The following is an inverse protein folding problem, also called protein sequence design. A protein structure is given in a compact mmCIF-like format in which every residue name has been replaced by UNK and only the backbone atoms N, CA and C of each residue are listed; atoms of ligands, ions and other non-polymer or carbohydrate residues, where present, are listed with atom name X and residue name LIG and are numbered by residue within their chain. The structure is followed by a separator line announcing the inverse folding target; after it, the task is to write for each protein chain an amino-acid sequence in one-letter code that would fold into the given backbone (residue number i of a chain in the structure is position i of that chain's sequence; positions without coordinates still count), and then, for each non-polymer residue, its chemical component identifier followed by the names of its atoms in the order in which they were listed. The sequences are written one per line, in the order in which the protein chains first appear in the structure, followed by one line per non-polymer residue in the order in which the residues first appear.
data_IF_732260574542
#
_entry.id   IF_732260574542
#
_cell.length_a   1.000
_cell.length_b   1.000
_cell.length_c   1.000
_cell.angle_alpha   90.00
_cell.angle_beta   90.00
_cell.angle_gamma   90.00
#
_symmetry.space_group_name_H-M   'P 1'
#
loop_
_entity.id
_entity.type
_entity.pdbx_description
1 polymer ?
#
# COMPACT_ATOMS: atom_id res chain seq x y z
N UNK A 1 4.54 -27.52 -16.60
CA UNK A 1 4.49 -28.49 -15.56
C UNK A 1 4.31 -27.78 -13.93
N UNK A 2 4.16 -28.16 -13.43
CA UNK A 2 2.93 -27.48 -12.11
C UNK A 2 2.47 -26.57 -11.84
N UNK A 3 1.14 -26.73 -11.82
CA UNK A 3 0.27 -26.12 -11.28
C UNK A 3 0.18 -25.39 -9.86
N UNK A 4 0.23 -24.58 -9.33
CA UNK A 4 -0.29 -24.71 -7.50
C UNK A 4 -1.63 -24.03 -7.44
N UNK A 5 -2.63 -24.78 -6.92
CA UNK A 5 -4.00 -24.64 -6.65
C UNK A 5 -3.73 -24.10 -5.36
N UNK A 6 -4.44 -23.12 -5.24
CA UNK A 6 -4.51 -22.49 -3.03
C UNK A 6 -5.98 -23.54 -2.92
N UNK A 7 -5.68 -24.65 -2.04
CA UNK A 7 -7.01 -25.89 -1.94
C UNK A 7 -7.13 -25.27 -0.43
N UNK A 8 -8.10 -24.34 -0.08
CA UNK A 8 -8.37 -23.88 1.43
C UNK A 8 -9.06 -25.21 2.23
N UNK A 9 -8.10 -25.99 3.03
CA UNK A 9 -8.94 -27.41 3.61
C UNK A 9 -8.98 -26.74 4.82
N UNK A 10 -10.20 -26.43 5.70
CA UNK A 10 -10.52 -26.17 6.91
C UNK A 10 -10.34 -27.42 7.50
N UNK A 11 -9.11 -27.56 8.25
CA UNK A 11 -9.17 -28.59 9.47
C UNK A 11 -9.14 -28.27 10.84
N UNK A 12 -9.85 -28.69 11.40
CA UNK A 12 -10.54 -28.09 12.81
C UNK A 12 -9.06 -29.05 13.87
N UNK A 13 -8.53 -28.41 14.88
CA UNK A 13 -7.86 -29.30 15.90
C UNK A 13 -6.29 -28.94 16.03
N UNK A 14 -6.17 -28.74 17.30
CA UNK A 14 -4.96 -28.45 18.31
C UNK A 14 -3.74 -27.16 17.82
N UNK A 15 -3.42 -26.79 19.52
CA UNK A 15 -2.57 -25.78 19.92
C UNK A 15 -1.49 -25.74 19.27
N UNK A 16 -0.87 -25.01 18.97
CA UNK A 16 0.74 -24.52 19.04
C UNK A 16 0.95 -22.90 18.54
N UNK A 17 1.26 -22.37 19.41
CA UNK A 17 1.53 -20.79 18.94
C UNK A 17 2.89 -21.22 17.92
N UNK A 18 2.41 -21.18 16.47
CA UNK A 18 3.50 -20.83 15.94
C UNK A 18 4.21 -19.62 15.12
N UNK A 19 5.11 -19.50 15.70
CA UNK A 19 6.20 -18.46 15.75
C UNK A 19 5.81 -17.80 14.34
N UNK A 20 4.77 -16.36 13.88
CA UNK A 20 4.51 -16.16 12.96
C UNK A 20 5.67 -15.51 12.34
N UNK A 21 6.36 -16.30 11.31
CA UNK A 21 7.22 -15.19 10.65
C UNK A 21 6.89 -14.54 10.19
N UNK A 22 7.78 -13.25 10.14
CA UNK A 22 7.56 -12.18 10.21
C UNK A 22 8.26 -11.38 8.75
N UNK A 23 7.52 -12.31 7.51
CA UNK A 23 7.78 -12.48 6.02
C UNK A 23 6.98 -11.31 5.69
N UNK A 24 7.32 -10.40 4.82
CA UNK A 24 6.76 -9.09 3.96
C UNK A 24 6.23 -10.16 2.83
N UNK A 25 4.99 -10.04 2.56
CA UNK A 25 4.75 -10.62 1.13
C UNK A 25 5.91 -10.44 0.07
N UNK A 26 6.15 -10.99 -1.09
CA UNK A 26 6.60 -10.94 -1.89
C UNK A 26 5.99 -10.75 -3.29
N UNK A 27 4.58 -10.70 -3.09
CA UNK A 27 3.56 -10.01 -3.77
C UNK A 27 2.25 -10.25 -3.23
N UNK A 28 1.39 -9.20 -3.61
CA UNK A 28 -0.15 -9.06 -3.70
C UNK A 28 -0.79 -8.07 -4.66
N UNK A 29 -1.94 -8.78 -4.32
CA UNK A 29 -3.02 -8.05 -5.35
C UNK A 29 -4.55 -7.77 -4.93
N UNK A 30 -4.81 -6.79 -4.83
CA UNK A 30 -6.02 -6.40 -3.67
C UNK A 30 -7.01 -5.77 -4.77
N UNK A 31 -7.92 -6.96 -5.25
CA UNK A 31 -9.23 -6.25 -6.34
C UNK A 31 -10.51 -6.01 -5.88
N UNK A 32 -10.70 -4.72 -5.68
CA UNK A 32 -11.03 -3.61 -5.29
C UNK A 32 -12.83 -3.57 -6.06
N UNK A 33 -14.02 -3.49 -5.86
CA UNK A 33 -14.96 -3.32 -6.35
C UNK A 33 -15.16 -2.07 -6.18
N UNK A 34 -14.58 -0.96 -4.94
CA UNK A 34 -14.76 0.49 -5.11
C UNK A 34 -13.79 0.38 -4.41
N UNK A 35 -12.65 2.29 -4.41
CA UNK A 35 -11.90 2.93 -3.73
C UNK A 35 -12.50 4.24 -3.40
N UNK A 36 -12.78 4.52 -2.08
CA UNK A 36 -13.91 5.43 -1.85
C UNK A 36 -12.41 6.85 -0.82
N UNK A 37 -12.47 7.41 -1.17
CA UNK A 37 -11.49 8.57 -0.40
C UNK A 37 -12.51 9.14 0.70
N UNK A 38 -11.76 8.56 2.30
CA UNK A 38 -12.64 9.70 2.72
C UNK A 38 -12.36 11.06 2.97
N UNK A 39 -13.44 11.88 3.10
CA UNK A 39 -13.30 13.60 3.31
C UNK A 39 -14.01 13.62 1.82
N UNK A 40 -13.99 12.92 0.55
CA UNK A 40 -14.61 13.59 -0.39
C UNK A 40 -15.56 12.59 -0.80
N UNK A 41 -16.79 13.65 -1.14
CA UNK A 41 -18.21 12.88 -1.59
C UNK A 41 -18.31 12.48 -3.07
N UNK A 42 -18.37 11.22 -3.83
CA UNK A 42 -18.31 10.94 -4.80
C UNK A 42 -19.55 10.07 -5.36
N UNK A 43 -19.78 10.70 -6.47
CA UNK A 43 -21.78 9.93 -7.12
C UNK A 43 -21.41 7.82 -7.35
N UNK A 44 -22.03 7.49 -7.08
CA UNK A 44 -22.21 5.98 -7.42
C UNK A 44 -22.04 5.57 -8.58
N UNK A 45 -22.02 6.43 -9.44
CA UNK A 45 -21.98 6.16 -10.88
C UNK A 45 -20.35 5.91 -11.19
N UNK A 46 -19.18 5.81 -10.59
CA UNK A 46 -17.84 5.32 -11.20
C UNK A 46 -17.82 4.07 -10.40
N UNK A 47 -17.93 3.56 -11.18
CA UNK A 47 -16.90 2.07 -11.18
C UNK A 47 -15.88 1.63 -12.52
N UNK A 48 -14.37 2.56 -11.80
CA UNK A 48 -13.40 1.93 -12.64
C UNK A 48 -13.15 0.86 -11.98
N UNK A 49 -12.34 -0.46 -12.98
CA UNK A 49 -11.93 -1.51 -12.11
C UNK A 49 -10.48 -0.85 -11.21
N UNK A 50 -10.70 -1.36 -10.05
CA UNK A 50 -9.50 -0.45 -9.46
C UNK A 50 -8.69 -1.42 -8.63
N UNK A 51 -7.89 -1.61 -8.29
CA UNK A 51 -6.65 -2.42 -7.60
C UNK A 51 -5.52 -1.52 -6.93
N UNK A 52 -5.03 -2.25 -5.68
CA UNK A 52 -3.48 -1.84 -5.45
C UNK A 52 -3.03 -3.45 -5.66
N UNK A 53 -1.93 -3.09 -5.71
CA UNK A 53 -0.89 -4.08 -6.38
C UNK A 53 0.73 -4.36 -5.85
N UNK A 54 1.05 -5.09 -5.01
CA UNK A 54 2.47 -4.79 -4.76
C UNK A 54 3.42 -5.99 -5.47
N UNK A 55 4.34 -5.80 -6.46
CA UNK A 55 5.32 -6.32 -6.73
C UNK A 55 6.89 -6.10 -5.99
N UNK A 56 7.25 -7.30 -5.16
CA UNK A 56 8.75 -6.84 -4.65
C UNK A 56 9.64 -6.88 -5.82
N UNK A 57 9.47 -7.81 -6.84
CA UNK A 57 10.75 -7.80 -7.50
C UNK A 57 10.85 -6.31 -8.67
N UNK A 58 9.74 -5.62 -9.05
CA UNK A 58 9.52 -4.36 -9.65
C UNK A 58 9.63 -3.09 -8.61
N UNK A 59 9.88 -3.78 -6.96
CA UNK A 59 9.60 -2.90 -6.20
C UNK A 59 8.77 -1.83 -6.47
N UNK A 60 7.49 -2.36 -6.86
CA UNK A 60 6.93 -1.23 -6.96
C UNK A 60 5.13 -1.32 -6.50
N UNK A 61 4.49 -0.39 -5.88
CA UNK A 61 2.72 -0.36 -5.63
C UNK A 61 2.19 0.43 -6.40
N UNK A 62 1.21 -0.29 -7.30
CA UNK A 62 0.53 0.09 -8.39
C UNK A 62 -0.48 0.28 -7.76
N UNK A 63 -1.37 1.33 -8.33
CA UNK A 63 -2.68 1.66 -7.47
C UNK A 63 -3.44 1.94 -8.76
N UNK A 64 -4.51 1.43 -9.27
CA UNK A 64 -5.32 1.71 -10.04
C UNK A 64 -6.72 2.74 -9.32
N UNK A 65 -6.55 3.81 -9.25
CA UNK A 65 -7.91 4.41 -8.86
C UNK A 65 -7.91 5.47 -9.20
N UNK A 66 -9.04 6.20 -9.94
CA UNK A 66 -9.05 7.82 -10.64
C UNK A 66 -8.90 8.75 -9.39
N UNK A 67 -9.59 8.16 -8.28
CA UNK A 67 -9.57 8.75 -6.75
C UNK A 67 -7.63 8.85 -6.40
N UNK A 68 -7.14 8.08 -6.68
CA UNK A 68 -5.82 8.16 -5.97
C UNK A 68 -4.46 8.27 -7.10
N UNK A 69 -5.36 9.11 -8.71
CA UNK A 69 -4.29 8.62 -9.28
C UNK A 69 -2.85 10.07 -9.41
N UNK A 70 -2.83 10.88 -8.72
CA UNK A 70 -1.72 12.19 -8.33
C UNK A 70 -0.50 10.99 -7.63
N UNK A 71 -0.85 9.66 -7.14
CA UNK A 71 0.74 9.09 -6.70
C UNK A 71 1.60 8.07 -7.80
N UNK A 72 0.99 8.00 -8.42
CA UNK A 72 0.98 6.62 -9.58
C UNK A 72 2.70 6.92 -9.66
N UNK A 73 3.22 8.27 -9.63
CA UNK A 73 4.30 8.12 -9.87
C UNK A 73 5.71 7.77 -8.89
N UNK A 74 5.22 8.12 -7.92
CA UNK A 74 6.21 8.12 -6.64
C UNK A 74 5.88 6.69 -6.28
N UNK A 75 5.05 5.90 -6.55
CA UNK A 75 5.19 4.74 -5.93
C UNK A 75 5.95 3.75 -7.17
N UNK A 76 7.12 3.87 -7.39
CA UNK A 76 8.14 3.08 -8.41
C UNK A 76 9.16 3.06 -7.37
N UNK A 77 9.67 1.91 -7.30
CA UNK A 77 11.11 1.60 -6.89
C UNK A 77 12.21 1.95 -7.98
N UNK A 78 12.12 2.34 -9.31
CA UNK A 78 12.88 3.00 -10.27
C UNK A 78 13.40 4.28 -9.43
N UNK A 79 12.85 4.79 -9.39
CA UNK A 79 12.89 6.51 -8.76
C UNK A 79 12.94 6.63 -7.41
N UNK A 80 13.08 5.55 -6.30
CA UNK A 80 12.73 5.43 -5.11
C UNK A 80 13.75 4.32 -4.19
N UNK A 81 13.99 5.10 -3.01
CA UNK A 81 14.67 3.22 -2.51
C UNK A 81 13.19 3.29 -1.56
N UNK A 82 13.24 1.94 -1.34
CA UNK A 82 12.07 1.31 -1.04
C UNK A 82 12.14 0.52 0.71
N UNK A 83 11.56 1.07 1.76
CA UNK A 83 11.61 0.81 3.13
C UNK A 83 9.92 -0.18 3.16
N UNK A 84 9.95 -1.21 3.59
CA UNK A 84 8.75 -2.06 3.68
C UNK A 84 9.02 -2.66 5.21
N UNK A 85 7.87 -2.69 6.07
CA UNK A 85 7.72 -3.30 7.49
C UNK A 85 6.26 -3.65 7.27
N UNK A 86 6.11 -4.74 7.92
CA UNK A 86 4.84 -5.39 8.44
C UNK A 86 4.52 -5.67 9.99
N UNK A 87 3.34 -5.39 10.45
CA UNK A 87 2.55 -5.62 11.87
C UNK A 87 1.81 -6.52 11.79
N UNK A 88 1.79 -7.06 12.57
CA UNK A 88 0.37 -8.40 12.78
C UNK A 88 -0.21 -7.52 14.16
N UNK A 89 -0.99 -7.12 13.64
CA UNK A 89 -2.21 -6.82 14.43
C UNK A 89 -3.37 -7.62 14.99
N UNK A 90 -3.23 -7.80 16.06
CA UNK A 90 -4.60 -9.26 16.75
C UNK A 90 -5.84 -9.42 15.61
N UNK A 91 -5.95 -8.52 15.23
CA UNK A 91 -6.97 -8.57 14.35
C UNK A 91 -6.86 -8.48 12.64
N UNK A 92 -6.09 -7.96 12.02
CA UNK A 92 -5.30 -8.18 10.77
C UNK A 92 -3.79 -7.54 10.30
N UNK A 93 -3.26 -7.56 9.38
CA UNK A 93 -2.26 -7.65 9.04
C UNK A 93 -2.07 -6.34 8.49
N UNK A 94 -1.03 -5.17 8.92
CA UNK A 94 -0.80 -3.95 8.80
C UNK A 94 0.31 -4.03 7.85
N UNK A 95 0.65 -3.54 7.14
CA UNK A 95 2.09 -3.17 5.84
C UNK A 95 1.84 -1.55 5.35
N UNK A 96 3.23 -1.23 6.14
CA UNK A 96 3.70 0.26 5.55
C UNK A 96 5.19 0.04 4.43
N UNK A 97 4.90 0.68 3.39
CA UNK A 97 5.41 0.88 2.16
C UNK A 97 5.81 2.23 2.15
N UNK A 98 7.32 2.42 2.35
CA UNK A 98 7.87 4.16 2.24
C UNK A 98 8.78 4.36 0.81
N UNK A 99 8.58 5.10 0.53
CA UNK A 99 9.22 5.29 -1.24
C UNK A 99 9.72 6.47 -0.87
N UNK A 100 11.54 6.82 -0.54
CA UNK A 100 12.40 8.11 -0.38
C UNK A 100 12.98 8.26 -2.12
N UNK A 101 12.72 9.43 -2.49
CA UNK A 101 13.40 10.27 -3.53
C UNK A 101 14.75 10.11 -3.45
N UNK A 102 15.02 9.44 -4.98
CA UNK A 102 16.64 9.74 -5.00
C UNK A 102 17.07 11.06 -5.68
N UNK A 103 18.13 11.60 -5.18
CA UNK A 103 18.36 12.96 -5.14
C UNK A 103 18.57 13.82 -6.68
N UNK A 104 19.06 12.36 -7.21
CA UNK A 104 19.03 12.40 -8.66
C UNK A 104 17.51 12.78 -9.63
N UNK A 105 16.56 12.22 -9.29
CA UNK A 105 15.32 12.95 -9.77
C UNK A 105 14.91 14.02 -9.03
N UNK A 106 15.18 14.33 -7.68
CA UNK A 106 15.03 15.62 -6.66
C UNK A 106 15.79 17.65 -8.35
N UNK A 107 16.23 17.03 -9.00
CA UNK A 107 17.52 18.32 -9.49
C UNK A 107 16.31 19.33 -9.79
N UNK A 108 15.25 18.56 -9.70
CA UNK A 108 14.26 20.08 -10.96
C UNK A 108 13.24 20.43 -10.21
N UNK A 109 13.33 20.67 -8.71
CA UNK A 109 12.50 21.28 -8.22
C UNK A 109 13.22 22.23 -6.83
N UNK A 110 13.37 23.13 -6.63
CA UNK A 110 13.97 23.98 -5.93
C UNK A 110 13.96 23.77 -4.29
N UNK A 111 14.36 22.60 -4.13
CA UNK A 111 13.86 22.13 -2.27
C UNK A 111 15.51 21.56 -1.80
N UNK A 112 16.27 21.56 -1.05
CA UNK A 112 17.39 21.15 -0.41
C UNK A 112 16.61 19.69 0.22
N UNK A 113 15.45 19.32 0.28
CA UNK A 113 14.70 18.07 0.82
C UNK A 113 14.47 17.36 -0.06
N UNK A 114 14.54 16.13 1.46
CA UNK A 114 14.03 14.32 0.36
C UNK A 114 12.23 14.42 0.10
N UNK A 115 11.74 13.95 -0.33
CA UNK A 115 9.95 13.72 -1.07
C UNK A 115 10.27 12.02 -0.40
N UNK A 116 8.66 11.81 0.34
CA UNK A 116 8.98 10.64 1.19
C UNK A 116 7.62 10.50 0.19
N UNK A 117 7.20 9.62 0.26
CA UNK A 117 5.25 8.86 -0.20
C UNK A 117 5.36 7.26 0.87
N UNK A 118 5.07 7.88 1.90
CA UNK A 118 4.48 6.42 3.01
C UNK A 118 3.23 5.87 2.43
N UNK A 119 2.91 4.81 2.63
CA UNK A 119 1.70 4.26 2.55
C UNK A 119 1.38 2.94 3.42
N UNK A 120 0.24 2.91 3.94
CA UNK A 120 -0.04 2.15 5.06
C UNK A 120 -0.99 1.45 4.54
N UNK A 121 -1.59 -0.17 4.76
CA UNK A 121 -2.55 -1.06 3.89
C UNK A 121 -2.67 -1.59 5.54
N UNK A 122 -4.09 -1.59 5.90
CA UNK A 122 -4.49 -2.62 6.80
C UNK A 122 -5.37 -3.63 6.19
N UNK A 123 -5.35 -4.72 5.64
CA UNK A 123 -6.28 -5.58 5.27
C UNK A 123 -7.34 -6.22 6.05
N UNK A 124 -8.47 -6.24 6.61
CA UNK A 124 -9.39 -6.85 7.35
C UNK A 124 -10.13 -7.92 6.80
N UNK A 125 -9.71 -9.50 6.52
CA UNK A 125 -10.38 -10.40 6.06
C UNK A 125 -11.73 -10.79 6.23
N UNK A 126 -12.23 -10.11 7.73
CA UNK A 126 -13.69 -10.34 8.35
C UNK A 126 -14.40 -9.52 7.40
N UNK A 127 -14.18 -8.37 7.26
CA UNK A 127 -14.92 -7.49 6.87
C UNK A 127 -15.18 -6.92 5.18
N UNK A 128 -13.78 -7.85 4.63
CA UNK A 128 -13.92 -8.01 3.59
C UNK A 128 -13.39 -6.17 2.89
N UNK A 129 -12.77 -5.20 3.60
CA UNK A 129 -12.21 -4.09 3.43
C UNK A 129 -10.73 -4.33 3.44
N UNK A 130 -10.17 -2.82 2.86
CA UNK A 130 -8.94 -2.66 3.10
C UNK A 130 -8.87 -0.88 3.25
N UNK A 131 -8.13 -0.51 4.72
CA UNK A 131 -7.70 0.99 4.42
C UNK A 131 -6.76 0.99 4.55
N UNK A 132 -6.43 2.13 2.91
CA UNK A 132 -5.67 2.76 2.80
C UNK A 132 -4.72 3.94 3.41
N UNK A 133 -3.89 4.19 4.10
CA UNK A 133 -3.37 5.82 4.14
C UNK A 133 -1.63 6.01 2.99
N UNK A 134 -2.03 7.34 2.27
CA UNK A 134 -0.72 7.48 1.42
C UNK A 134 -0.51 8.77 2.11
N UNK A 135 0.60 9.18 2.49
CA UNK A 135 1.17 9.91 3.33
C UNK A 135 2.61 10.39 2.31
N UNK A 136 2.19 11.74 1.47
CA UNK A 136 3.63 12.36 1.25
C UNK A 136 3.96 13.41 1.98
N UNK A 137 5.24 13.57 2.23
CA UNK A 137 6.08 14.74 2.94
C UNK A 137 7.73 15.10 2.46
N UNK A 138 7.78 16.14 2.96
CA UNK A 138 9.65 16.60 2.34
C UNK A 138 10.00 16.10 3.65
N UNK A 139 11.71 16.22 3.96
CA UNK A 139 12.24 16.24 4.84
C UNK A 139 13.79 16.83 4.93
N UNK A 140 14.29 17.76 5.30
CA UNK A 140 15.38 18.54 5.05
C UNK A 140 16.00 18.63 6.79
N UNK A 141 17.38 18.28 6.67
CA UNK A 141 17.81 17.96 7.91
C UNK A 141 17.31 17.51 9.23
N UNK A 142 16.11 16.74 8.91
CA UNK A 142 15.56 16.39 9.88
C UNK A 142 14.09 16.95 10.20
N UNK A 143 14.01 17.87 9.63
CA UNK A 143 12.66 18.75 9.64
C UNK A 143 11.62 18.62 8.78
N UNK A 144 10.38 18.01 9.06
CA UNK A 144 9.31 17.74 8.12
C UNK A 144 8.44 18.87 7.73
N UNK A 145 8.31 18.34 5.97
CA UNK A 145 7.53 19.94 6.21
C UNK A 145 6.24 19.36 4.37
N UNK A 146 5.76 20.14 4.27
CA UNK A 146 4.61 19.80 2.93
C UNK A 146 3.69 18.61 3.30
N UNK A 147 3.65 17.96 4.70
CA UNK A 147 2.59 16.88 4.75
C UNK A 147 1.46 17.04 3.91
N UNK A 148 1.05 16.01 3.38
CA UNK A 148 0.13 15.89 2.66
C UNK A 148 -0.72 14.38 3.31
N UNK A 149 -2.18 14.34 3.68
CA UNK A 149 -2.09 12.51 3.84
C UNK A 149 -3.64 12.64 3.10
N UNK A 150 -3.93 11.34 2.24
CA UNK A 150 -4.89 10.59 1.69
C UNK A 150 -5.33 9.33 2.25
N UNK A 151 -6.81 9.45 2.50
CA UNK A 151 -7.16 8.16 3.09
C UNK A 151 -8.29 7.27 2.41
N UNK A 152 -7.97 6.07 1.77
CA UNK A 152 -9.40 5.76 1.46
C UNK A 152 -9.65 3.96 1.94
N UNK A 153 -11.02 3.56 1.75
CA UNK A 153 -11.51 2.50 1.81
C UNK A 153 -11.46 1.69 0.42
N UNK A 154 -10.68 0.55 0.50
CA UNK A 154 -11.34 -0.63 -0.53
C UNK A 154 -11.97 -1.63 -0.15
N UNK A 155 -13.10 -1.90 -0.68
CA UNK A 155 -14.23 -2.96 -1.07
C UNK A 155 -13.59 -4.05 -1.49
N UNK A 156 -13.20 -5.25 -1.14
CA UNK A 156 -12.37 -6.13 -1.54
C UNK A 156 -13.66 -7.31 -2.18
N UNK A 157 -13.15 -7.53 -3.40
CA UNK A 157 -14.37 -8.46 -3.96
C UNK A 157 -14.10 -9.82 -4.08
#
# INVERSE_FOLDING_TARGET
MNKFLMNILLIAGFWSPVALASATPDSFELICDKIDVIGRSFDESRVSSSYIKWDKKKKSLSIKSEELNEFHGELNGNYNDIFVRQENMDSYPRIYFTFKSNPSFDKWENGHGTRFVSTQVDISPESKRALFNLTSFNQTGGVISNVTTKRAWCKLR
#
